data_IF_424690842042
#
_entry.id   IF_424690842042
#
_cell.length_a   1.000
_cell.length_b   1.000
_cell.length_c   1.000
_cell.angle_alpha   90.00
_cell.angle_beta   90.00
_cell.angle_gamma   90.00
#
_symmetry.space_group_name_H-M   'P 1'
#
loop_
_entity.id
_entity.type
_entity.pdbx_description
1 polymer ?
#
# COMPACT_ATOMS: atom_id res chain seq x y z
N UNK A 1 -23.22 29.85 -18.90
CA UNK A 1 -23.22 28.54 -18.72
C UNK A 1 -24.10 28.17 -17.32
N UNK A 2 -25.05 27.29 -17.93
CA UNK A 2 -26.31 27.18 -17.63
C UNK A 2 -25.87 26.02 -16.59
N UNK A 3 -26.02 25.76 -15.48
CA UNK A 3 -25.87 25.08 -14.05
C UNK A 3 -27.08 24.75 -13.80
N UNK A 4 -27.62 23.72 -13.40
CA UNK A 4 -28.78 23.30 -13.15
C UNK A 4 -28.00 22.00 -12.22
N UNK A 5 -28.80 22.06 -10.81
CA UNK A 5 -28.70 21.01 -9.98
C UNK A 5 -29.82 19.87 -9.78
N UNK A 6 -29.23 18.66 -10.49
CA UNK A 6 -30.57 17.74 -10.51
C UNK A 6 -31.25 17.50 -9.52
N UNK A 7 -32.82 17.65 -9.15
CA UNK A 7 -33.60 17.21 -8.06
C UNK A 7 -34.16 16.21 -8.05
N UNK A 8 -34.08 14.93 -7.46
CA UNK A 8 -35.06 13.45 -7.79
C UNK A 8 -36.44 13.94 -7.08
N UNK A 9 -37.33 13.90 -7.69
CA UNK A 9 -38.94 13.60 -7.04
C UNK A 9 -39.74 12.33 -7.35
N UNK A 10 -40.27 12.10 -6.24
CA UNK A 10 -41.02 11.17 -6.14
C UNK A 10 -42.35 11.19 -7.18
N UNK A 11 -42.44 10.89 -7.97
CA UNK A 11 -43.96 10.79 -8.69
C UNK A 11 -44.88 10.41 -7.86
N UNK A 12 -45.95 10.65 -7.31
CA UNK A 12 -46.97 10.09 -7.00
C UNK A 12 -48.31 9.53 -8.31
N UNK A 13 -48.26 9.09 -9.16
CA UNK A 13 -48.74 8.60 -10.03
C UNK A 13 -49.63 7.07 -10.03
N UNK A 14 -50.89 6.91 -10.63
CA UNK A 14 -50.89 5.63 -10.53
C UNK A 14 -50.61 5.10 -12.10
N UNK A 15 -49.72 4.65 -11.80
CA UNK A 15 -48.72 4.02 -12.87
C UNK A 15 -49.02 2.18 -12.05
N UNK A 16 -49.86 1.31 -12.46
CA UNK A 16 -49.47 0.16 -12.44
C UNK A 16 -48.31 -0.85 -13.02
N UNK A 17 -47.30 -0.68 -12.73
CA UNK A 17 -45.99 -1.11 -12.78
C UNK A 17 -45.85 -2.52 -11.90
N UNK A 18 -45.60 -3.27 -13.43
CA UNK A 18 -45.60 -4.73 -13.18
C UNK A 18 -44.20 -4.68 -12.13
N UNK A 19 -44.56 -5.32 -11.09
CA UNK A 19 -43.20 -5.42 -10.19
C UNK A 19 -42.54 -6.44 -10.78
N UNK A 20 -41.55 -6.46 -11.02
CA UNK A 20 -39.82 -6.76 -11.46
C UNK A 20 -38.93 -5.84 -10.72
N UNK A 21 -39.81 -4.89 -10.40
CA UNK A 21 -38.44 -4.17 -9.39
C UNK A 21 -37.90 -4.54 -7.67
N UNK A 22 -39.08 -5.02 -7.38
CA UNK A 22 -39.55 -5.66 -6.09
C UNK A 22 -38.56 -6.63 -5.29
N UNK A 23 -38.58 -7.41 -6.34
CA UNK A 23 -37.25 -8.54 -6.57
C UNK A 23 -35.99 -8.26 -6.88
N UNK A 24 -35.60 -7.04 -7.77
CA UNK A 24 -34.56 -6.75 -8.27
C UNK A 24 -33.78 -5.29 -6.52
N UNK A 25 -34.67 -5.05 -6.21
CA UNK A 25 -34.54 -4.13 -4.84
C UNK A 25 -33.75 -4.88 -3.95
N UNK A 26 -34.76 -6.08 -3.66
CA UNK A 26 -34.25 -7.14 -2.41
C UNK A 26 -32.88 -7.74 -2.41
N UNK A 27 -32.88 -7.96 -3.78
CA UNK A 27 -31.65 -8.55 -4.39
C UNK A 27 -30.38 -7.98 -4.29
N UNK A 28 -30.30 -6.48 -4.44
CA UNK A 28 -29.78 -5.58 -3.98
C UNK A 28 -29.10 -5.41 -2.55
N UNK A 29 -29.93 -5.11 -1.94
CA UNK A 29 -30.03 -5.06 -0.67
C UNK A 29 -29.43 -6.08 0.30
N UNK A 30 -30.12 -7.30 -0.45
CA UNK A 30 -29.36 -9.05 0.29
C UNK A 30 -27.54 -8.51 -0.16
N UNK A 31 -27.33 -8.65 -1.48
CA UNK A 31 -25.97 -8.18 -2.01
C UNK A 31 -25.34 -7.31 -0.52
N UNK A 32 -25.67 -5.87 -0.45
CA UNK A 32 -25.24 -5.25 0.46
C UNK A 32 -24.73 -5.30 1.35
N UNK A 33 -25.47 -5.94 2.34
CA UNK A 33 -25.64 -6.66 3.62
C UNK A 33 -24.71 -8.00 3.59
N UNK A 34 -25.32 -8.41 2.53
CA UNK A 34 -23.58 -9.70 2.84
C UNK A 34 -22.54 -9.21 2.49
N UNK A 35 -22.09 -8.19 1.78
CA UNK A 35 -21.00 -7.67 1.27
C UNK A 35 -20.09 -7.21 2.71
N UNK A 36 -21.27 -6.53 3.70
CA UNK A 36 -20.69 -5.95 5.42
C UNK A 36 -20.62 -7.31 5.80
N UNK A 37 -21.13 -8.06 6.05
CA UNK A 37 -21.14 -9.32 6.66
C UNK A 37 -19.65 -9.59 6.26
N UNK A 38 -18.98 -9.91 5.20
CA UNK A 38 -17.52 -10.37 4.98
C UNK A 38 -16.41 -10.12 5.24
N UNK A 39 -16.73 -8.28 5.00
CA UNK A 39 -15.99 -7.59 5.45
C UNK A 39 -15.70 -7.30 6.71
N UNK A 40 -17.09 -7.63 7.37
CA UNK A 40 -16.93 -7.51 8.92
C UNK A 40 -16.13 -8.71 9.61
N UNK A 41 -16.16 -9.99 9.08
CA UNK A 41 -15.79 -11.32 9.28
C UNK A 41 -14.12 -10.75 9.12
N UNK A 42 -14.01 -10.26 7.86
CA UNK A 42 -12.64 -10.37 7.40
C UNK A 42 -11.84 -8.96 8.05
N UNK A 43 -11.89 -8.31 8.65
CA UNK A 43 -11.50 -6.97 9.08
C UNK A 43 -11.81 -7.69 10.65
N UNK A 44 -12.41 -8.48 11.63
CA UNK A 44 -12.56 -9.43 12.60
C UNK A 44 -10.89 -10.24 12.89
N UNK A 45 -10.80 -11.08 11.44
CA UNK A 45 -9.82 -12.46 11.12
C UNK A 45 -8.91 -11.32 11.26
N UNK A 46 -8.24 -10.02 10.50
CA UNK A 46 -7.21 -9.82 9.96
C UNK A 46 -6.85 -8.38 11.72
N UNK A 47 -7.26 -7.99 12.01
CA UNK A 47 -7.17 -7.54 13.48
C UNK A 47 -6.42 -8.80 14.34
N UNK A 48 -7.02 -9.16 14.30
CA UNK A 48 -6.86 -10.37 15.27
C UNK A 48 -5.11 -10.83 15.48
N UNK A 49 -4.97 -11.19 13.89
CA UNK A 49 -3.91 -11.60 13.23
C UNK A 49 -2.87 -10.29 13.44
N UNK A 50 -3.18 -9.23 13.06
CA UNK A 50 -2.39 -8.07 13.59
C UNK A 50 -2.20 -7.90 15.10
N UNK A 51 -3.00 -8.51 16.12
CA UNK A 51 -3.01 -7.75 17.19
C UNK A 51 -2.37 -8.95 17.98
N UNK A 52 -2.10 -10.19 17.36
CA UNK A 52 -1.41 -11.46 17.54
C UNK A 52 0.12 -11.46 17.55
N UNK A 53 0.63 -10.37 16.46
CA UNK A 53 1.51 -10.42 15.25
C UNK A 53 2.08 -9.42 16.33
N UNK A 54 1.21 -8.32 16.49
CA UNK A 54 2.40 -7.19 17.94
C UNK A 54 2.36 -7.83 18.97
N UNK A 55 1.67 -8.93 19.67
CA UNK A 55 2.31 -9.72 20.97
C UNK A 55 3.74 -10.24 21.17
N UNK A 56 2.96 -10.84 19.66
CA UNK A 56 4.35 -11.97 19.63
C UNK A 56 5.94 -11.14 19.09
N UNK A 57 5.77 -9.53 18.65
CA UNK A 57 6.81 -9.00 18.58
C UNK A 57 7.22 -8.07 19.90
N UNK A 58 6.13 -7.98 20.66
CA UNK A 58 6.36 -7.38 22.05
C UNK A 58 7.49 -8.86 22.92
N UNK A 59 6.85 -9.70 23.07
CA UNK A 59 7.30 -10.64 23.52
C UNK A 59 8.95 -11.44 23.27
N UNK A 60 8.93 -10.93 21.98
CA UNK A 60 10.52 -11.11 21.52
C UNK A 60 11.18 -9.96 21.62
N UNK A 61 10.87 -9.13 21.90
CA UNK A 61 11.71 -7.83 22.27
C UNK A 61 12.00 -7.83 23.58
N UNK A 62 11.03 -8.38 24.49
CA UNK A 62 11.59 -8.61 25.91
C UNK A 62 12.32 -9.68 26.26
N UNK A 63 12.80 -10.99 24.93
CA UNK A 63 13.11 -11.94 24.83
C UNK A 63 14.44 -11.67 25.12
N UNK A 64 14.87 -10.82 23.71
CA UNK A 64 16.16 -10.66 22.91
C UNK A 64 16.79 -9.71 24.30
N UNK A 65 16.19 -9.10 24.96
CA UNK A 65 16.88 -8.08 25.84
C UNK A 65 17.42 -8.90 27.25
N UNK A 66 16.53 -9.94 27.81
CA UNK A 66 16.35 -10.47 28.66
C UNK A 66 17.80 -11.84 27.95
N UNK A 67 17.67 -12.71 27.43
CA UNK A 67 18.53 -13.29 27.13
C UNK A 67 20.10 -13.05 26.24
N UNK A 68 19.76 -11.91 25.43
CA UNK A 68 21.43 -11.51 25.08
C UNK A 68 21.41 -10.25 25.21
N UNK A 69 20.78 -9.50 25.84
CA UNK A 69 20.88 -8.11 26.00
C UNK A 69 21.24 -7.04 25.48
N UNK A 70 20.83 -7.66 24.00
CA UNK A 70 20.88 -6.65 22.85
C UNK A 70 19.23 -5.99 22.58
N UNK A 71 18.86 -4.87 22.64
CA UNK A 71 17.50 -4.77 21.52
C UNK A 71 17.27 -5.71 20.11
N UNK A 72 16.38 -5.88 19.84
CA UNK A 72 15.91 -6.23 18.31
C UNK A 72 16.04 -4.97 17.35
N UNK A 73 16.54 -5.30 16.31
CA UNK A 73 16.76 -4.66 14.89
C UNK A 73 15.55 -3.98 14.38
N UNK A 74 15.00 -2.81 14.05
CA UNK A 74 14.58 -2.43 13.31
C UNK A 74 13.71 -3.14 12.12
N UNK A 75 14.82 -3.41 11.63
CA UNK A 75 14.55 -4.66 10.92
C UNK A 75 14.04 -5.49 10.95
N UNK A 76 14.67 -6.42 11.57
CA UNK A 76 13.50 -7.48 12.65
C UNK A 76 12.30 -7.15 13.03
N UNK A 77 12.04 -5.71 13.70
CA UNK A 77 10.85 -4.97 14.36
C UNK A 77 9.91 -5.10 13.19
N UNK A 78 10.21 -4.98 12.01
CA UNK A 78 9.53 -4.24 10.46
C UNK A 78 8.92 -5.65 10.24
N UNK A 79 9.45 -7.11 10.22
CA UNK A 79 9.38 -7.85 9.91
C UNK A 79 7.91 -8.68 10.70
N UNK A 80 7.62 -8.12 11.72
CA UNK A 80 6.21 -8.42 12.21
C UNK A 80 4.70 -7.72 11.70
N UNK A 81 5.15 -6.64 10.89
CA UNK A 81 4.29 -5.75 10.77
C UNK A 81 3.83 -6.59 8.94
N UNK A 82 3.05 -7.06 9.09
CA UNK A 82 2.23 -7.65 7.70
C UNK A 82 1.60 -6.30 6.93
N UNK A 83 2.09 -5.81 5.77
CA UNK A 83 1.78 -4.96 5.07
C UNK A 83 0.20 -5.07 4.30
N UNK A 84 0.00 -6.31 4.03
CA UNK A 84 -0.81 -6.89 3.06
C UNK A 84 -2.18 -7.10 4.46
N UNK A 85 -2.09 -7.04 5.48
CA UNK A 85 -3.25 -6.94 6.35
C UNK A 85 -3.59 -6.14 6.73
N UNK A 86 -2.49 -4.51 7.44
CA UNK A 86 -3.11 -3.36 6.97
C UNK A 86 -3.98 -2.91 5.64
N UNK A 87 -3.50 -3.27 4.67
CA UNK A 87 -3.89 -2.94 3.60
C UNK A 87 -5.43 -3.33 3.49
N UNK A 88 -5.91 -4.88 3.53
CA UNK A 88 -7.17 -5.73 3.82
C UNK A 88 -7.93 -4.81 5.06
N UNK A 89 -7.31 -4.41 6.53
CA UNK A 89 -8.05 -3.35 7.22
C UNK A 89 -8.74 -2.06 6.60
N UNK A 90 -7.62 -0.94 5.74
CA UNK A 90 -8.02 -0.38 5.71
C UNK A 90 -9.26 -0.48 4.47
N UNK A 91 -9.06 -1.52 3.35
CA UNK A 91 -10.01 -2.26 2.34
C UNK A 91 -11.12 -2.53 3.13
N UNK A 92 -11.44 -2.99 4.05
CA UNK A 92 -12.72 -3.33 5.06
C UNK A 92 -13.35 -2.28 5.48
N UNK A 93 -12.48 -1.13 6.11
CA UNK A 93 -13.63 0.01 6.67
C UNK A 93 -14.25 0.66 5.51
N UNK A 94 -13.24 1.08 4.17
CA UNK A 94 -13.97 1.70 2.77
C UNK A 94 -15.01 0.59 2.39
N UNK A 95 -15.01 -0.47 1.81
CA UNK A 95 -16.29 -1.17 2.16
C UNK A 95 -17.41 -1.24 2.88
N UNK A 96 -17.29 -1.19 4.27
CA UNK A 96 -18.07 -1.11 5.12
C UNK A 96 -19.02 -0.25 5.17
N UNK A 97 -18.26 1.03 5.10
CA UNK A 97 -18.97 2.55 5.36
C UNK A 97 -19.55 2.74 3.68
N UNK A 98 -18.83 2.20 2.72
CA UNK A 98 -19.53 2.69 1.07
C UNK A 98 -20.86 1.53 0.94
N UNK A 99 -21.01 0.41 1.35
CA UNK A 99 -22.18 -0.11 1.25
C UNK A 99 -23.49 -0.19 2.35
N UNK A 100 -23.08 0.35 3.73
CA UNK A 100 -23.49 1.26 4.63
C UNK A 100 -24.27 2.42 4.08
N UNK A 101 -23.69 3.07 3.21
CA UNK A 101 -24.24 4.42 2.56
C UNK A 101 -24.85 4.26 1.23
N UNK A 102 -24.21 3.02 0.60
CA UNK A 102 -25.74 2.91 -0.67
C UNK A 102 -27.10 2.26 -0.09
N UNK A 103 -26.53 1.62 0.87
CA UNK A 103 -27.77 1.00 1.27
C UNK A 103 -28.59 1.83 1.71
N UNK A 104 -28.45 2.86 2.66
CA UNK A 104 -29.06 4.08 3.03
C UNK A 104 -29.84 4.99 1.82
N UNK A 105 -28.78 5.17 0.45
CA UNK A 105 -29.22 5.78 -0.41
C UNK A 105 -30.46 5.33 -0.87
N UNK A 106 -30.24 4.11 -1.11
CA UNK A 106 -31.27 2.57 -1.90
C UNK A 106 -33.11 2.90 -1.21
N UNK A 107 -32.67 2.98 0.37
CA UNK A 107 -33.85 3.20 1.07
C UNK A 107 -34.62 4.37 1.24
N UNK A 108 -33.63 5.26 1.55
CA UNK A 108 -34.36 6.44 1.71
C UNK A 108 -33.98 7.34 0.90
N UNK A 109 -33.91 7.22 -0.19
CA UNK A 109 -34.16 8.53 -1.59
C UNK A 109 -33.15 9.76 -1.24
N UNK A 110 -32.26 9.86 0.04
CA UNK A 110 -31.61 10.84 -0.60
C UNK A 110 -30.75 11.22 -1.48
N UNK A 111 -30.02 12.34 -1.06
CA UNK A 111 -29.39 13.65 -1.93
C UNK A 111 -28.18 13.54 -2.92
N UNK A 112 -27.82 13.84 -4.00
CA UNK A 112 -26.98 13.65 -5.09
C UNK A 112 -25.73 13.73 -4.51
N UNK A 113 -25.16 14.46 -3.47
CA UNK A 113 -24.10 14.59 -2.88
C UNK A 113 -23.61 13.49 -2.21
N UNK A 114 -24.40 11.74 -1.48
CA UNK A 114 -23.82 10.95 -1.33
C UNK A 114 -23.36 10.12 -1.79
N UNK A 115 -24.00 9.72 -3.19
CA UNK A 115 -23.80 9.15 -4.45
C UNK A 115 -22.64 9.33 -4.36
N UNK A 116 -21.60 10.51 -4.76
CA UNK A 116 -20.19 11.04 -5.36
C UNK A 116 -19.47 9.79 -3.68
N UNK A 117 -19.74 10.26 -2.83
CA UNK A 117 -18.66 9.88 -1.72
C UNK A 117 -18.87 8.57 -1.55
N UNK A 118 -20.13 7.65 -1.42
CA UNK A 118 -20.26 6.21 -1.89
C UNK A 118 -19.32 5.82 -2.96
N UNK A 119 -20.06 6.23 -4.17
CA UNK A 119 -19.45 5.76 -5.69
C UNK A 119 -17.60 5.50 -5.29
N UNK A 120 -16.94 6.73 -4.69
CA UNK A 120 -15.05 6.98 -4.59
C UNK A 120 -15.10 5.89 -3.67
N UNK A 121 -16.04 5.55 -2.64
CA UNK A 121 -15.42 4.79 -1.29
C UNK A 121 -15.56 3.62 -1.80
N UNK A 122 -16.21 2.93 -2.49
CA UNK A 122 -16.95 1.76 -3.36
C UNK A 122 -15.91 1.58 -4.16
N UNK A 123 -15.35 2.22 -4.95
CA UNK A 123 -14.46 1.97 -6.27
C UNK A 123 -13.36 2.32 -5.91
N UNK A 124 -12.96 2.71 -4.83
CA UNK A 124 -11.26 2.68 -4.21
C UNK A 124 -11.24 1.52 -3.51
N UNK A 125 -12.43 1.05 -2.36
CA UNK A 125 -12.27 -0.13 -2.05
C UNK A 125 -12.58 -1.74 -2.98
N UNK A 126 -13.10 -1.42 -3.75
CA UNK A 126 -13.10 -2.38 -5.26
C UNK A 126 -11.39 -2.57 -5.46
N UNK A 127 -10.75 -1.77 -5.70
CA UNK A 127 -9.60 -1.65 -6.75
C UNK A 127 -8.71 -2.21 -5.51
N UNK A 128 -8.78 -1.83 -4.24
CA UNK A 128 -7.74 -2.20 -3.37
C UNK A 128 -7.74 -3.93 -2.74
N UNK A 129 -9.25 -4.33 -3.03
CA UNK A 129 -9.30 -5.74 -3.21
C UNK A 129 -8.38 -6.71 -4.34
N UNK A 130 -8.65 -5.78 -5.27
CA UNK A 130 -7.66 -6.65 -6.62
C UNK A 130 -6.43 -6.65 -6.58
N UNK A 131 -5.77 -5.66 -5.65
CA UNK A 131 -4.58 -5.11 -5.39
C UNK A 131 -4.15 -6.37 -4.15
N UNK A 132 -5.17 -6.43 -3.51
CA UNK A 132 -5.13 -7.42 -2.48
C UNK A 132 -4.92 -8.93 -3.12
N UNK A 133 -5.57 -9.52 -3.96
CA UNK A 133 -5.20 -10.26 -4.75
C UNK A 133 -3.82 -10.77 -4.99
N UNK A 134 -2.98 -9.84 -5.01
CA UNK A 134 -1.71 -9.83 -5.48
C UNK A 134 -0.85 -10.64 -4.17
N UNK A 135 -1.15 -10.53 -2.98
CA UNK A 135 -0.54 -11.16 -1.43
C UNK A 135 -0.98 -12.90 -2.23
N UNK A 136 -1.72 -12.97 -3.11
CA UNK A 136 -1.65 -14.63 -2.70
C UNK A 136 -1.36 -15.54 -4.34
N UNK A 137 -0.69 -14.31 -4.89
CA UNK A 137 0.47 -14.38 -5.93
C UNK A 137 1.50 -14.83 -5.52
N UNK A 138 2.24 -14.02 -4.65
CA UNK A 138 3.35 -14.27 -3.82
C UNK A 138 3.76 -15.77 -2.92
N UNK A 139 2.67 -16.43 -3.21
CA UNK A 139 2.87 -17.91 -2.87
C UNK A 139 3.58 -18.73 -3.97
N UNK A 140 3.75 -18.15 -5.27
CA UNK A 140 4.40 -18.52 -6.15
C UNK A 140 5.69 -18.49 -6.09
N UNK A 141 6.45 -19.23 -6.73
CA UNK A 141 8.22 -18.55 -6.63
C UNK A 141 8.27 -17.63 -7.50
N UNK A 142 7.53 -17.92 -8.56
CA UNK A 142 8.01 -17.12 -9.85
C UNK A 142 7.25 -15.82 -9.47
N UNK A 143 6.16 -15.38 -8.99
CA UNK A 143 5.79 -14.14 -9.10
C UNK A 143 5.80 -13.62 -7.94
N UNK A 144 6.73 -14.22 -6.84
CA UNK A 144 7.34 -13.10 -5.98
C UNK A 144 7.97 -13.17 -6.01
N UNK A 145 9.34 -13.06 -7.28
CA UNK A 145 10.72 -12.34 -7.19
C UNK A 145 10.24 -10.85 -8.08
N UNK A 146 8.86 -10.62 -8.56
CA UNK A 146 8.35 -9.30 -9.25
C UNK A 146 7.97 -8.33 -7.95
N UNK A 147 7.17 -9.06 -7.04
CA UNK A 147 6.36 -8.22 -5.85
C UNK A 147 7.86 -8.12 -5.07
N UNK A 148 8.68 -8.68 -5.13
CA UNK A 148 10.29 -8.72 -3.72
C UNK A 148 10.99 -7.40 -4.26
N UNK A 149 11.17 -7.27 -6.16
CA UNK A 149 11.99 -6.99 -6.60
C UNK A 149 11.01 -5.04 -6.60
N UNK A 150 9.89 -4.91 -6.32
CA UNK A 150 9.47 -3.30 -6.42
C UNK A 150 9.44 -3.07 -4.88
N UNK A 151 9.51 -4.17 -4.04
CA UNK A 151 9.51 -3.72 -2.37
C UNK A 151 10.87 -3.17 -2.45
N UNK A 152 11.51 -3.88 -2.79
CA UNK A 152 13.37 -3.78 -2.74
C UNK A 152 13.85 -2.05 -3.28
N UNK A 153 12.55 -2.21 -5.07
CA UNK A 153 13.56 -0.58 -5.60
C UNK A 153 13.18 0.32 -4.83
N UNK A 154 11.45 0.30 -3.78
CA UNK A 154 10.25 1.47 -3.49
C UNK A 154 11.64 2.62 -2.84
N UNK A 155 12.41 2.20 -1.57
CA UNK A 155 12.86 3.19 -1.37
C UNK A 155 14.06 3.93 -1.88
N UNK A 156 14.95 3.34 -2.65
CA UNK A 156 15.62 3.79 -4.06
C UNK A 156 14.80 5.11 -5.03
N UNK A 157 13.74 4.58 -5.36
CA UNK A 157 12.94 5.14 -6.23
C UNK A 157 12.59 6.46 -5.64
N UNK A 158 11.69 6.51 -4.55
CA UNK A 158 11.14 7.45 -3.85
C UNK A 158 12.44 8.21 -3.62
N UNK A 159 13.64 8.24 -3.12
CA UNK A 159 14.67 9.84 -2.94
C UNK A 159 15.13 9.80 -4.29
N UNK A 160 15.07 9.26 -5.34
CA UNK A 160 15.26 9.71 -6.57
C UNK A 160 14.05 10.10 -7.23
N UNK A 161 12.90 10.32 -6.94
CA UNK A 161 11.69 10.68 -7.75
C UNK A 161 11.45 12.04 -6.44
N UNK A 162 11.72 12.26 -5.42
CA UNK A 162 11.75 13.53 -4.56
C UNK A 162 12.99 14.17 -5.31
N UNK A 163 13.94 14.17 -5.73
CA UNK A 163 14.93 15.17 -6.45
C UNK A 163 14.03 15.37 -7.72
N UNK A 164 13.82 14.91 -9.07
CA UNK A 164 13.04 14.55 -9.76
C UNK A 164 11.95 15.32 -9.93
N UNK A 165 10.82 15.21 -8.44
CA UNK A 165 10.18 16.19 -8.39
C UNK A 165 10.40 17.91 -8.09
N UNK A 166 11.75 18.12 -7.76
CA UNK A 166 11.45 19.71 -7.25
C UNK A 166 11.85 20.23 -8.85
N UNK A 167 13.05 19.15 -9.42
CA UNK A 167 12.81 20.07 -10.88
C UNK A 167 11.46 19.84 -11.43
N UNK A 168 10.69 18.75 -11.79
CA UNK A 168 9.37 18.97 -11.79
C UNK A 168 8.56 20.48 -11.46
N UNK A 169 8.21 20.48 -9.97
CA UNK A 169 8.09 21.59 -9.79
C UNK A 169 8.38 23.44 -10.28
N UNK A 170 9.98 23.12 -10.79
CA UNK A 170 10.48 24.14 -11.50
C UNK A 170 9.77 24.76 -12.38
N UNK A 171 9.94 23.83 -13.44
CA UNK A 171 9.11 23.44 -14.67
C UNK A 171 7.81 24.01 -14.72
N UNK A 172 7.13 23.17 -13.58
CA UNK A 172 5.87 23.43 -13.89
C UNK A 172 5.07 25.38 -13.72
N UNK A 173 5.91 25.90 -12.48
CA UNK A 173 6.07 27.10 -12.16
C UNK A 173 6.81 28.09 -12.99
N UNK A 174 7.58 27.62 -13.71
CA UNK A 174 8.10 28.47 -15.10
C UNK A 174 6.90 28.23 -16.48
N UNK A 175 6.48 27.59 -16.21
CA UNK A 175 5.73 27.27 -17.63
C UNK A 175 4.42 27.52 -17.20
N UNK A 176 3.63 27.82 -15.88
CA UNK A 176 2.36 28.32 -15.74
C UNK A 176 2.59 29.72 -15.79
N UNK A 177 3.84 30.45 -15.21
CA UNK A 177 3.94 31.93 -14.85
C UNK A 177 4.16 32.81 -16.17
N UNK A 178 4.86 31.88 -17.26
CA UNK A 178 5.18 32.82 -18.57
C UNK A 178 4.53 32.28 -19.76
N UNK A 179 4.27 30.91 -19.82
CA UNK A 179 2.92 30.20 -21.00
C UNK A 179 1.43 30.58 -20.58
N UNK A 180 1.16 31.03 -19.18
CA UNK A 180 -0.05 30.56 -18.83
C UNK A 180 -1.34 31.73 -19.65
N UNK A 181 -1.07 32.96 -19.91
CA UNK A 181 -1.79 33.71 -20.64
C UNK A 181 -1.77 33.38 -22.06
N UNK A 182 -0.80 32.69 -22.52
CA UNK A 182 -0.65 32.51 -24.04
C UNK A 182 -0.91 30.90 -24.79
N UNK A 183 -0.83 30.24 -23.59
CA UNK A 183 -1.03 29.19 -23.97
C UNK A 183 -2.26 27.91 -22.97
N UNK A 184 -3.30 27.38 -23.58
CA UNK A 184 -4.20 26.54 -22.87
C UNK A 184 -4.20 26.14 -22.00
N UNK A 185 -3.04 25.37 -22.21
CA UNK A 185 -3.03 23.91 -21.49
C UNK A 185 -2.33 24.88 -19.76
N UNK A 186 -1.32 25.65 -20.14
CA UNK A 186 -0.48 26.25 -18.84
C UNK A 186 -1.66 27.10 -18.25
N UNK A 187 -2.93 27.38 -18.33
CA UNK A 187 -3.58 28.16 -17.56
C UNK A 187 -3.88 28.11 -16.23
N UNK A 188 -3.75 27.12 -15.43
CA UNK A 188 -3.43 26.65 -14.00
C UNK A 188 -2.49 25.60 -13.55
N UNK A 189 -2.66 25.65 -12.80
CA UNK A 189 -0.83 25.08 -12.38
C UNK A 189 -1.70 23.58 -11.94
N UNK A 190 -2.67 23.08 -12.11
CA UNK A 190 -3.36 21.82 -12.61
C UNK A 190 -2.87 21.36 -13.66
N UNK A 191 -3.51 21.98 -14.77
CA UNK A 191 -3.42 21.94 -15.83
C UNK A 191 -1.91 22.22 -16.16
N UNK A 192 -1.32 22.79 -16.10
CA UNK A 192 0.21 22.73 -16.22
C UNK A 192 0.92 21.25 -15.89
N UNK A 193 0.45 20.96 -15.05
CA UNK A 193 1.19 19.50 -14.17
C UNK A 193 0.43 18.34 -15.27
N UNK A 194 -0.76 18.36 -15.29
CA UNK A 194 -1.25 17.46 -16.84
C UNK A 194 -0.85 17.66 -17.72
N UNK A 195 -0.66 18.90 -17.78
CA UNK A 195 0.31 18.68 -19.72
C UNK A 195 1.88 18.34 -19.65
N UNK A 196 2.40 18.43 -18.47
CA UNK A 196 3.67 18.14 -18.24
C UNK A 196 3.90 16.73 -18.14
N UNK A 197 3.40 16.11 -17.19
CA UNK A 197 2.94 14.36 -17.01
C UNK A 197 2.68 14.22 -18.37
N UNK A 198 1.35 14.09 -18.92
CA UNK A 198 1.32 13.79 -20.77
C UNK A 198 2.69 13.73 -21.73
N UNK A 199 3.29 14.65 -21.51
CA UNK A 199 4.56 15.28 -22.22
C UNK A 199 5.58 13.77 -22.04
N UNK A 200 5.73 14.10 -20.72
CA UNK A 200 6.45 12.81 -20.22
C UNK A 200 6.46 11.85 -20.55
N UNK A 201 5.07 11.06 -20.96
CA UNK A 201 4.70 9.84 -21.22
C UNK A 201 4.36 9.88 -22.76
N UNK A 202 5.09 10.91 -23.83
CA UNK A 202 5.00 11.44 -25.50
C UNK A 202 3.76 11.79 -25.34
N UNK A 203 2.75 11.84 -24.56
CA UNK A 203 1.34 12.37 -24.94
C UNK A 203 1.29 13.78 -25.27
N UNK A 204 0.25 14.24 -26.51
CA UNK A 204 -0.12 15.21 -27.06
C UNK A 204 1.08 15.87 -27.37
N UNK A 205 2.54 15.53 -27.33
CA UNK A 205 3.60 16.54 -27.85
C UNK A 205 3.55 17.89 -29.04
N UNK A 206 2.70 17.16 -30.36
CA UNK A 206 2.57 17.88 -30.87
C UNK A 206 1.82 18.92 -31.20
N UNK A 207 0.45 18.90 -30.39
CA UNK A 207 -0.68 19.81 -30.51
C UNK A 207 -0.04 21.15 -29.27
N UNK A 208 0.44 20.48 -28.12
CA UNK A 208 1.30 21.39 -27.34
C UNK A 208 2.25 22.30 -28.42
N UNK A 209 3.09 21.96 -29.48
CA UNK A 209 3.82 22.66 -30.29
C UNK A 209 3.06 23.81 -31.54
N UNK A 210 1.95 23.11 -31.38
CA UNK A 210 1.09 23.76 -33.09
C UNK A 210 0.03 24.92 -32.39
N UNK A 211 -0.54 24.65 -30.60
CA UNK A 211 -1.36 25.25 -30.32
C UNK A 211 -1.04 27.13 -30.07
N UNK A 212 0.66 27.28 -30.01
CA UNK A 212 1.04 28.22 -29.50
C UNK A 212 0.58 29.54 -30.10
N UNK A 213 -0.11 30.49 -29.68
CA UNK A 213 -0.15 32.07 -30.16
C UNK A 213 1.16 32.29 -30.39
N UNK A 214 0.69 32.88 -31.81
CA UNK A 214 2.64 33.92 -32.53
C UNK A 214 2.57 35.15 -32.00
N UNK A 215 1.85 35.43 -31.19
CA UNK A 215 2.25 37.05 -30.46
C UNK A 215 3.01 37.66 -30.36
N UNK A 216 4.68 37.27 -30.20
CA UNK A 216 5.66 37.47 -29.70
C UNK A 216 6.21 36.54 -30.26
N UNK A 217 7.41 37.06 -31.41
CA UNK A 217 8.25 35.63 -31.48
C UNK A 217 9.55 35.47 -30.07
N UNK A 218 9.86 36.17 -29.17
CA UNK A 218 10.29 35.85 -28.04
C UNK A 218 9.90 34.85 -27.46
N UNK A 219 8.56 34.81 -27.56
CA UNK A 219 8.05 33.86 -26.59
C UNK A 219 7.68 32.49 -27.65
N UNK A 220 7.64 32.42 -28.53
CA UNK A 220 7.41 31.47 -29.56
C UNK A 220 8.97 30.77 -29.56
N UNK A 221 9.72 31.19 -29.07
CA UNK A 221 11.32 30.69 -29.01
C UNK A 221 11.81 30.30 -27.77
N UNK A 222 10.75 31.02 -26.90
CA UNK A 222 11.17 30.66 -25.49
C UNK A 222 10.12 28.92 -24.89
N UNK A 223 9.01 28.84 -25.62
CA UNK A 223 8.14 28.03 -25.12
C UNK A 223 9.03 26.59 -25.99
N UNK A 224 9.28 26.89 -27.34
CA UNK A 224 10.31 25.39 -28.07
C UNK A 224 11.06 24.92 -27.06
N UNK A 225 11.80 25.82 -26.90
CA UNK A 225 13.50 25.80 -26.28
C UNK A 225 12.77 25.13 -24.62
N UNK A 226 12.02 25.78 -23.75
CA UNK A 226 11.56 24.98 -22.60
C UNK A 226 11.00 23.65 -22.68
N UNK A 227 9.79 23.50 -23.91
CA UNK A 227 9.20 22.65 -24.39
C UNK A 227 10.47 20.92 -24.52
N UNK A 228 11.59 21.70 -25.38
CA UNK A 228 12.22 20.60 -26.23
C UNK A 228 13.51 20.31 -24.92
N UNK A 229 13.73 21.02 -23.34
CA UNK A 229 14.25 21.34 -23.09
C UNK A 229 13.78 20.18 -21.74
N UNK A 230 12.46 20.30 -21.45
CA UNK A 230 11.70 19.52 -20.74
C UNK A 230 11.37 18.14 -20.86
N UNK A 231 11.12 17.71 -22.39
CA UNK A 231 10.90 16.74 -22.71
C UNK A 231 12.53 15.92 -23.04
N UNK A 232 13.64 16.04 -23.27
CA UNK A 232 14.66 15.81 -23.37
C UNK A 232 15.13 15.15 -22.30
N UNK A 233 15.27 16.02 -21.39
CA UNK A 233 15.47 16.23 -19.51
C UNK A 233 14.86 14.88 -19.39
N UNK A 234 13.67 14.83 -19.07
CA UNK A 234 12.42 13.73 -18.38
C UNK A 234 12.71 12.64 -19.65
N UNK A 235 12.75 12.91 -20.48
CA UNK A 235 12.49 11.45 -21.45
C UNK A 235 13.76 10.78 -21.34
N UNK A 236 14.87 11.24 -21.67
CA UNK A 236 15.93 10.90 -22.01
C UNK A 236 16.85 10.42 -20.71
N UNK A 237 17.04 11.24 -19.95
CA UNK A 237 17.82 11.32 -18.44
C UNK A 237 16.68 10.47 -17.10
N UNK A 238 15.58 11.51 -16.70
CA UNK A 238 14.81 10.84 -15.29
C UNK A 238 14.14 9.19 -15.79
N UNK A 239 13.55 9.19 -17.32
CA UNK A 239 12.88 8.32 -17.46
C UNK A 239 13.86 6.84 -17.59
N UNK A 240 15.03 7.08 -18.29
CA UNK A 240 15.66 6.12 -18.19
C UNK A 240 16.93 5.97 -17.06
N UNK A 241 17.34 6.92 -15.94
CA UNK A 241 17.70 6.49 -14.48
C UNK A 241 16.76 5.85 -13.87
N UNK A 242 15.24 5.91 -13.82
CA UNK A 242 13.88 5.24 -12.60
C UNK A 242 14.35 3.75 -13.55
N UNK A 243 14.05 3.26 -14.71
CA UNK A 243 14.43 1.70 -15.14
C UNK A 243 15.44 1.42 -14.73
N UNK A 244 16.80 2.03 -14.99
CA UNK A 244 17.83 1.49 -14.47
C UNK A 244 17.99 0.99 -12.87
N UNK A 245 17.19 1.93 -12.25
CA UNK A 245 17.30 1.66 -10.52
C UNK A 245 15.97 0.35 -10.46
N UNK A 246 15.18 0.35 -11.12
CA UNK A 246 14.21 -1.04 -11.17
C UNK A 246 15.02 -2.53 -11.65
N UNK A 247 16.15 -1.98 -12.52
CA UNK A 247 16.98 -3.42 -13.11
C UNK A 247 18.08 -3.58 -11.70
N UNK A 248 18.73 -2.28 -11.41
CA UNK A 248 19.61 -3.56 -10.52
C UNK A 248 19.04 -3.54 -9.44
N UNK A 249 17.20 -3.10 -8.90
CA UNK A 249 16.64 -3.81 -8.23
C UNK A 249 16.79 -5.51 -8.35
N UNK A 250 16.25 -5.63 -9.55
CA UNK A 250 15.58 -6.74 -10.46
C UNK A 250 16.75 -8.15 -10.09
N UNK A 251 18.36 -7.77 -10.39
CA UNK A 251 19.28 -8.08 -10.49
C UNK A 251 19.77 -8.33 -8.94
N UNK A 252 19.80 -7.43 -8.17
CA UNK A 252 20.03 -7.68 -6.84
C UNK A 252 19.28 -9.36 -6.52
N UNK A 253 17.50 -8.86 -6.71
CA UNK A 253 16.70 -10.00 -6.19
C UNK A 253 17.39 -11.52 -6.95
N UNK A 254 17.23 -11.16 -8.09
CA UNK A 254 17.97 -12.61 -8.91
C UNK A 254 19.00 -13.61 -8.27
N UNK A 255 20.40 -12.83 -7.59
CA UNK A 255 21.37 -12.92 -6.96
C UNK A 255 21.00 -13.43 -5.96
N UNK A 256 20.01 -12.91 -5.05
CA UNK A 256 19.11 -13.81 -3.79
C UNK A 256 18.51 -14.92 -4.16
N UNK A 257 18.08 -15.04 -5.17
CA UNK A 257 17.53 -16.77 -5.64
C UNK A 257 18.72 -17.63 -5.91
N UNK A 258 19.66 -16.66 -6.00
CA UNK A 258 20.73 -18.10 -6.05
C UNK A 258 21.70 -18.05 -5.34
N UNK A 259 22.34 -17.24 -4.47
CA UNK A 259 23.09 -17.19 -3.72
C UNK A 259 22.67 -17.29 -1.75
N UNK A 260 21.56 -17.16 -1.73
CA UNK A 260 20.51 -16.83 -0.44
C UNK A 260 20.32 -15.41 -0.31
N UNK A 261 19.40 -15.48 0.42
CA UNK A 261 18.88 -14.27 1.45
C UNK A 261 19.55 -13.81 2.02
N UNK A 262 20.11 -12.32 2.51
CA UNK A 262 20.79 -11.63 3.82
C UNK A 262 19.30 -12.10 4.98
N UNK A 263 20.11 -12.41 5.90
CA UNK A 263 19.44 -12.93 7.14
C UNK A 263 19.37 -11.78 8.43
N UNK A 264 18.17 -11.07 8.65
CA UNK A 264 17.69 -10.58 9.79
C UNK A 264 18.14 -11.12 10.68
N UNK A 265 19.05 -10.29 11.98
CA UNK A 265 18.52 -11.31 13.77
C UNK A 265 17.52 -12.14 13.56
N UNK A 266 16.30 -11.67 13.56
CA UNK A 266 15.27 -12.77 13.71
C UNK A 266 15.36 -13.75 12.85
N UNK A 267 15.81 -14.08 11.58
CA UNK A 267 15.87 -14.92 10.54
C UNK A 267 16.60 -15.87 11.00
N UNK A 268 18.35 -15.10 11.57
CA UNK A 268 19.20 -16.04 12.14
C UNK A 268 18.78 -16.97 13.34
N UNK A 269 17.72 -16.22 14.43
CA UNK A 269 17.41 -16.90 15.69
C UNK A 269 16.30 -18.12 15.24
N UNK A 270 15.56 -18.05 14.24
CA UNK A 270 14.63 -18.72 13.97
C UNK A 270 15.43 -20.32 13.13
N UNK A 271 16.46 -19.84 12.33
CA UNK A 271 17.63 -20.89 11.79
C UNK A 271 16.29 -21.25 10.79
N UNK A 272 17.04 -22.18 10.11
CA UNK A 272 16.55 -23.39 9.43
C UNK A 272 15.74 -24.35 10.28
N UNK A 273 14.20 -24.59 9.76
CA UNK A 273 13.17 -25.60 10.21
C UNK A 273 14.27 -26.70 10.36
N UNK A 274 14.30 -27.17 11.70
CA UNK A 274 14.95 -28.51 12.19
C UNK A 274 13.66 -29.66 12.27
N UNK A 275 13.95 -30.75 11.63
CA UNK A 275 12.16 -32.03 11.85
C UNK A 275 12.27 -32.11 13.50
N UNK A 276 13.37 -31.63 13.86
CA UNK A 276 13.46 -32.08 15.70
C UNK A 276 12.53 -31.31 16.23
N UNK A 277 12.63 -29.93 16.30
CA UNK A 277 12.45 -28.90 17.25
C UNK A 277 10.81 -28.68 17.39
N UNK A 278 10.06 -30.09 16.35
CA UNK A 278 8.63 -30.12 17.08
C UNK A 278 8.51 -31.00 17.54
N UNK A 279 8.69 -31.64 18.26
CA UNK A 279 8.79 -32.73 19.41
C UNK A 279 8.33 -32.05 20.77
N UNK A 280 9.16 -30.99 20.82
CA UNK A 280 8.50 -30.19 22.56
C UNK A 280 7.55 -30.11 22.93
N UNK A 281 6.74 -30.96 23.46
CA UNK A 281 5.57 -30.90 23.86
C UNK A 281 5.48 -29.89 25.52
N UNK A 282 6.25 -29.09 25.69
CA UNK A 282 6.65 -28.11 26.04
C UNK A 282 6.15 -26.84 26.55
N UNK A 283 5.96 -26.40 25.04
CA UNK A 283 5.49 -25.34 24.42
C UNK A 283 3.18 -25.31 24.36
N UNK A 284 3.12 -26.32 24.20
CA UNK A 284 1.58 -26.99 23.61
C UNK A 284 0.47 -26.28 24.83
N UNK A 285 0.93 -26.53 26.21
CA UNK A 285 0.13 -26.77 27.57
C UNK A 285 -0.39 -25.14 28.54
N UNK A 286 0.35 -24.30 28.07
CA UNK A 286 0.76 -23.60 28.71
C UNK A 286 0.28 -21.59 27.99
N UNK A 287 0.25 -21.37 26.60
CA UNK A 287 -0.03 -20.72 26.23
C UNK A 287 -1.60 -20.22 25.75
N UNK A 288 -2.39 -20.99 26.29
CA UNK A 288 -4.09 -21.03 26.01
C UNK A 288 -4.45 -19.57 27.45
N UNK A 289 -4.03 -20.17 28.62
CA UNK A 289 -4.46 -19.61 29.94
C UNK A 289 -3.75 -18.70 29.46
N UNK A 290 -2.63 -17.85 29.52
CA UNK A 290 -1.93 -16.73 29.81
C UNK A 290 -2.62 -15.28 29.18
N UNK A 291 -3.30 -15.59 27.85
CA UNK A 291 -3.59 -15.14 26.56
C UNK A 291 -5.14 -14.65 26.68
N UNK A 292 -5.88 -15.48 27.18
CA UNK A 292 -6.96 -15.08 27.40
C UNK A 292 -7.24 -14.04 28.68
N UNK A 293 -6.75 -14.11 29.73
CA UNK A 293 -6.64 -12.76 30.83
C UNK A 293 -5.85 -11.44 30.06
N UNK A 294 -4.83 -10.96 29.04
CA UNK A 294 -4.60 -10.16 28.89
C UNK A 294 -5.50 -8.88 28.25
N UNK A 295 -6.52 -8.51 29.43
CA UNK A 295 -7.10 -7.27 29.05
C UNK A 295 -6.38 -6.21 27.72
N UNK A 296 -7.45 -5.92 26.92
CA UNK A 296 -7.38 -5.01 25.43
C UNK A 296 -6.47 -3.57 26.24
N UNK A 297 -6.99 -3.23 27.13
CA UNK A 297 -6.15 -2.21 27.95
C UNK A 297 -4.79 -2.29 28.53
N UNK A 298 -4.28 -3.56 29.19
CA UNK A 298 -3.19 -3.85 29.39
C UNK A 298 -2.11 -4.06 28.28
N UNK A 299 -2.60 -4.30 26.40
CA UNK A 299 -1.62 -4.58 25.66
C UNK A 299 -1.78 -3.22 24.94
N UNK A 300 -2.58 -2.74 24.83
CA UNK A 300 -2.96 -1.01 24.12
C UNK A 300 -1.34 -0.19 25.68
N UNK A 301 -1.55 -0.37 26.62
CA UNK A 301 -1.17 0.44 27.50
C UNK A 301 0.55 0.08 27.12
N UNK A 302 1.04 -1.21 27.26
CA UNK A 302 2.61 -2.25 26.62
C UNK A 302 2.96 -1.42 25.41
N UNK A 303 2.08 -0.73 24.79
CA UNK A 303 2.34 -0.85 23.17
C UNK A 303 2.57 0.79 23.22
N UNK A 304 1.81 1.74 23.82
CA UNK A 304 2.06 3.22 24.08
C UNK A 304 3.04 3.59 25.21
N UNK A 305 3.69 2.74 26.45
CA UNK A 305 4.35 2.99 27.47
C UNK A 305 5.29 2.37 27.66
N UNK A 306 6.44 2.55 27.33
CA UNK A 306 7.53 2.33 27.70
C UNK A 306 7.93 2.40 29.43
N UNK A 307 7.49 0.76 30.14
CA UNK A 307 7.87 0.21 31.69
C UNK A 307 8.24 -1.10 31.95
N UNK A 308 9.62 -1.35 32.77
CA UNK A 308 10.23 -1.70 33.18
C UNK A 308 9.99 -3.30 33.59
N UNK A 309 10.47 -4.31 33.29
CA UNK A 309 11.09 -5.44 33.85
C UNK A 309 10.22 -6.06 34.56
N UNK A 310 10.24 -7.45 34.79
CA UNK A 310 10.37 -8.27 35.78
C UNK A 310 11.34 -9.82 34.65
N UNK A 311 11.80 -10.29 35.50
CA UNK A 311 12.39 -10.74 34.70
C UNK A 311 12.40 -12.89 35.42
N UNK A 312 12.45 -13.75 34.31
CA UNK A 312 11.74 -14.98 34.36
C UNK A 312 13.21 -15.26 34.08
N UNK A 313 13.71 -16.87 34.58
CA UNK A 313 14.73 -17.57 34.60
C UNK A 313 15.07 -17.86 33.21
N UNK A 314 16.33 -17.63 32.37
CA UNK A 314 16.60 -18.07 31.14
C UNK A 314 18.13 -18.35 30.26
N UNK A 315 17.97 -20.03 30.90
CA UNK A 315 19.30 -20.77 30.61
C UNK A 315 19.76 -20.93 29.66
N UNK A 316 20.01 -19.54 28.62
CA UNK A 316 20.59 -19.43 27.23
C UNK A 316 21.59 -18.52 27.29
N UNK A 317 22.93 -18.36 27.18
CA UNK A 317 24.02 -17.62 26.99
C UNK A 317 24.49 -17.18 25.99
N UNK A 318 24.77 -17.99 25.06
CA UNK A 318 24.71 -17.09 23.86
C UNK A 318 24.37 -17.67 22.34
N UNK A 319 23.58 -17.00 21.69
CA UNK A 319 23.83 -16.87 20.34
C UNK A 319 24.81 -17.37 19.35
N UNK A 320 25.48 -18.86 19.55
CA UNK A 320 26.39 -19.17 18.71
C UNK A 320 25.96 -20.01 17.56
N UNK A 321 26.50 -19.43 16.02
CA UNK A 321 26.05 -20.14 15.55
C UNK A 321 26.31 -21.94 15.51
N UNK A 322 25.26 -22.62 15.41
CA UNK A 322 25.09 -23.84 15.27
C UNK A 322 26.38 -23.89 14.08
N UNK A 323 27.53 -24.73 14.80
CA UNK A 323 28.78 -25.12 13.27
C UNK A 323 28.11 -26.11 12.64
N UNK A 324 28.40 -25.41 11.48
CA UNK A 324 28.56 -26.73 9.91
C UNK A 324 28.85 -27.54 10.49
N UNK A 325 28.61 -29.14 10.74
CA UNK A 325 29.51 -30.04 10.90
C UNK A 325 29.82 -30.61 9.54
N UNK A 326 30.89 -29.89 9.08
CA UNK A 326 32.15 -30.21 7.94
C UNK A 326 32.62 -31.51 8.52
N UNK A 327 32.04 -33.11 7.94
CA UNK A 327 32.45 -34.33 8.41
C UNK A 327 33.85 -33.95 7.68
N UNK A 328 35.49 -33.79 8.18
CA UNK A 328 36.38 -34.35 8.15
C UNK A 328 36.59 -35.96 8.44
N UNK A 329 36.35 -36.50 7.27
CA UNK A 329 36.97 -38.23 6.79
C UNK A 329 38.13 -38.03 6.68
N UNK A 330 39.03 -38.37 8.01
CA UNK A 330 40.23 -39.38 7.85
C UNK A 330 40.07 -41.08 7.63
N UNK A 331 40.81 -41.03 6.39
CA UNK A 331 41.19 -42.25 6.27
C UNK A 331 41.97 -42.14 5.02
#
# INVERSE_FOLDING_TARGET
RLEAEPTRLVCHGDVEFIKNSQIDDALRSLLNILVIVICLVSFGLCARAIFRAQILRLATCDFFKQAYGKDLSCEGKWEFVNMWYIMIVFNDVLLIIGSALKEQIERKHFIADDWNVCSLLLGVGNSLVWFGVLRYLGFFKTYNVVILTLKKAAPKISRFLLCALLIYAGFTFCGWLVLGPYHIKFRSLSTTSECLFALINGDDMFATFSIMSEKSLMLWWFCRIYLYSFTSLYIYVVLSLFISVIMDAYDTIKKYYKDGFPQSDLRLFVGPISPNDFSSGVFREHEEFDLESMSFLDVVKRIFCFRSSNAGPTGYTSLLPKASSSSFVNN
#
